data_IF_872207401163
#
_entry.id   IF_872207401163
#
_cell.length_a   1.000
_cell.length_b   1.000
_cell.length_c   1.000
_cell.angle_alpha   90.00
_cell.angle_beta   90.00
_cell.angle_gamma   90.00
#
_symmetry.space_group_name_H-M   'P 1'
#
loop_
_entity.id
_entity.type
_entity.pdbx_description
1 polymer ?
#
# COMPACT_ATOMS: atom_id res chain seq x y z
N UNK A 1 -13.06 -24.96 1.33
CA UNK A 1 -10.66 -24.75 1.40
C UNK A 1 -11.24 -24.35 3.23
N UNK A 2 -10.10 -24.95 3.73
CA UNK A 2 -9.99 -24.39 5.07
C UNK A 2 -8.49 -23.72 4.86
N UNK A 3 -8.40 -22.44 5.51
CA UNK A 3 -7.29 -21.66 5.31
C UNK A 3 -6.50 -21.67 7.02
N UNK A 4 -5.32 -21.42 6.79
CA UNK A 4 -4.45 -21.43 8.23
C UNK A 4 -4.67 -19.83 8.36
N UNK A 5 -4.87 -19.06 9.44
CA UNK A 5 -4.84 -17.44 9.62
C UNK A 5 -4.23 -17.65 10.78
N UNK A 6 -3.90 -18.61 11.75
CA UNK A 6 -3.75 -18.49 12.88
C UNK A 6 -2.18 -19.20 13.41
N UNK A 7 -1.88 -19.72 12.33
CA UNK A 7 0.02 -19.96 12.37
C UNK A 7 0.24 -19.46 12.73
N UNK A 8 1.96 -18.65 12.90
CA UNK A 8 2.75 -17.67 12.79
C UNK A 8 3.90 -18.84 12.35
N UNK A 9 4.18 -17.87 11.14
CA UNK A 9 5.24 -19.04 10.04
C UNK A 9 6.45 -18.26 10.86
N UNK A 10 7.60 -18.81 11.21
CA UNK A 10 9.01 -18.31 11.60
C UNK A 10 9.31 -17.77 10.17
N UNK A 11 10.11 -16.40 10.57
CA UNK A 11 10.59 -16.24 9.34
C UNK A 11 11.79 -15.29 9.51
N UNK A 12 12.36 -15.63 10.89
CA UNK A 12 13.99 -15.34 10.97
C UNK A 12 14.70 -16.24 10.76
N UNK A 13 15.87 -15.50 9.95
CA UNK A 13 16.86 -16.25 9.18
C UNK A 13 16.27 -16.80 7.58
N UNK A 14 15.27 -16.05 7.07
CA UNK A 14 14.50 -16.48 5.78
C UNK A 14 14.57 -15.15 5.27
N UNK A 15 15.49 -14.09 5.17
CA UNK A 15 15.64 -12.99 4.71
C UNK A 15 14.80 -11.65 5.04
N UNK A 16 13.66 -12.12 5.72
CA UNK A 16 12.53 -11.30 6.42
C UNK A 16 13.71 -10.10 6.78
N UNK A 17 13.19 -8.88 6.08
CA UNK A 17 13.78 -7.24 6.42
C UNK A 17 12.85 -7.14 7.86
N UNK A 18 11.20 -7.67 7.90
CA UNK A 18 10.69 -7.43 9.23
C UNK A 18 11.29 -7.77 10.52
N UNK A 19 11.73 -8.84 10.43
CA UNK A 19 12.85 -9.70 11.70
C UNK A 19 14.30 -9.49 11.73
N UNK A 20 14.99 -9.67 10.12
CA UNK A 20 15.96 -9.64 10.33
C UNK A 20 16.57 -8.37 10.09
N UNK A 21 16.05 -7.76 9.81
CA UNK A 21 17.01 -6.34 10.03
C UNK A 21 16.65 -4.96 11.61
N UNK A 22 16.01 -5.66 12.32
CA UNK A 22 15.63 -5.03 13.68
C UNK A 22 16.79 -4.63 14.44
N UNK A 23 16.93 -3.21 14.93
CA UNK A 23 18.25 -3.00 15.27
C UNK A 23 19.50 -2.23 14.25
N UNK A 24 19.02 -2.46 12.87
CA UNK A 24 20.07 -1.77 12.24
C UNK A 24 19.89 -0.51 12.26
N UNK A 25 20.26 0.55 11.95
CA UNK A 25 20.34 1.63 11.42
C UNK A 25 19.20 2.22 11.06
N UNK A 26 18.19 3.14 10.99
CA UNK A 26 16.73 3.24 10.11
C UNK A 26 15.85 2.50 10.57
N UNK A 27 15.60 1.55 10.83
CA UNK A 27 14.70 0.32 11.59
C UNK A 27 14.10 0.76 13.09
N UNK A 28 13.69 0.08 13.29
CA UNK A 28 13.30 0.00 14.83
C UNK A 28 13.81 -0.82 15.54
N UNK A 29 13.93 -0.56 16.44
CA UNK A 29 14.94 -1.01 17.45
C UNK A 29 14.82 -2.28 17.92
N UNK A 30 15.66 -3.67 18.16
CA UNK A 30 15.68 -4.81 18.73
C UNK A 30 15.06 -4.89 19.62
N UNK A 31 14.15 -5.78 20.15
CA UNK A 31 13.50 -5.99 21.97
C UNK A 31 14.62 -6.23 22.80
N UNK A 32 14.71 -5.46 23.93
CA UNK A 32 14.91 -6.33 25.37
C UNK A 32 14.88 -7.60 25.69
N UNK A 33 15.56 -7.92 26.38
CA UNK A 33 15.90 -9.72 26.65
C UNK A 33 14.24 -9.93 27.19
N UNK A 34 13.73 -10.69 27.12
CA UNK A 34 12.74 -11.45 27.71
C UNK A 34 11.30 -11.04 27.23
N UNK A 35 11.69 -9.96 26.02
CA UNK A 35 10.48 -10.00 24.52
C UNK A 35 11.28 -10.33 23.50
N UNK A 36 10.13 -11.09 22.73
CA UNK A 36 10.50 -11.65 21.03
C UNK A 36 9.80 -10.64 20.56
N UNK A 37 10.44 -10.54 19.16
CA UNK A 37 9.74 -9.51 18.18
C UNK A 37 8.30 -9.73 17.52
N UNK A 38 7.81 -8.63 17.73
CA UNK A 38 6.27 -8.79 17.21
C UNK A 38 6.67 -7.84 15.62
N UNK A 39 6.94 -8.06 14.54
CA UNK A 39 7.12 -7.10 13.58
C UNK A 39 5.73 -6.78 12.83
N UNK A 40 5.80 -5.34 13.19
CA UNK A 40 4.53 -4.35 12.70
C UNK A 40 4.92 -3.37 11.97
N UNK A 41 5.76 -3.12 11.35
CA UNK A 41 6.42 -1.91 10.83
C UNK A 41 6.12 -2.42 9.03
N UNK A 42 6.96 -3.02 8.72
CA UNK A 42 6.91 -3.68 7.26
C UNK A 42 5.32 -3.53 6.86
N UNK A 43 5.16 -2.89 5.56
CA UNK A 43 3.98 -3.42 5.01
C UNK A 43 3.80 -4.78 3.82
N UNK A 44 4.22 -6.17 4.85
CA UNK A 44 4.36 -7.44 4.50
C UNK A 44 3.26 -7.99 5.53
N UNK A 45 2.82 -9.51 5.24
CA UNK A 45 2.29 -10.21 6.32
C UNK A 45 2.72 -11.13 6.66
N UNK A 46 2.19 -11.69 8.01
CA UNK A 46 2.64 -12.39 8.61
C UNK A 46 1.83 -13.92 8.68
N UNK A 47 1.40 -14.18 7.31
CA UNK A 47 0.61 -15.30 6.95
C UNK A 47 1.13 -16.06 5.91
N UNK A 48 1.14 -17.48 5.89
CA UNK A 48 1.70 -18.01 4.63
C UNK A 48 0.64 -18.03 3.73
N UNK A 49 1.32 -17.28 2.22
CA UNK A 49 0.89 -17.39 1.09
C UNK A 49 0.26 -18.62 0.45
N UNK A 50 -1.17 -18.25 0.06
CA UNK A 50 -2.31 -20.08 0.14
C UNK A 50 -0.95 -20.58 -1.61
N UNK A 51 -1.36 -22.04 -1.16
CA UNK A 51 -1.06 -23.21 -1.99
C UNK A 51 -0.89 -22.75 -3.75
N UNK A 52 -1.97 -22.01 -3.65
CA UNK A 52 -2.04 -22.05 -5.10
C UNK A 52 -0.84 -21.51 -5.80
N UNK A 53 -0.41 -20.15 -5.17
CA UNK A 53 0.70 -19.53 -5.77
C UNK A 53 2.13 -20.27 -5.61
N UNK A 54 2.30 -20.95 -4.24
CA UNK A 54 3.56 -21.97 -4.51
C UNK A 54 3.42 -22.80 -5.77
N UNK A 55 2.20 -23.45 -5.66
CA UNK A 55 2.02 -24.85 -6.92
C UNK A 55 2.32 -24.47 -7.95
N UNK A 56 1.62 -23.01 -8.41
CA UNK A 56 1.57 -22.37 -9.62
C UNK A 56 3.25 -22.02 -10.30
N UNK A 57 3.90 -21.66 -9.10
CA UNK A 57 5.55 -21.66 -9.50
C UNK A 57 6.25 -23.12 -9.38
N UNK A 58 5.69 -23.82 -8.06
CA UNK A 58 6.36 -25.34 -8.50
C UNK A 58 6.06 -25.84 -9.71
N UNK A 59 5.04 -25.91 -10.30
CA UNK A 59 4.61 -26.51 -11.63
C UNK A 59 5.58 -25.97 -13.27
N UNK A 60 5.77 -24.26 -12.68
CA UNK A 60 7.03 -23.75 -13.80
C UNK A 60 8.62 -24.28 -13.44
N UNK A 61 8.73 -24.55 -12.25
CA UNK A 61 9.70 -25.11 -12.06
C UNK A 61 10.65 -26.62 -12.30
N UNK A 62 9.42 -27.37 -12.53
CA UNK A 62 9.35 -28.71 -13.39
C UNK A 62 10.00 -28.46 -14.97
N UNK A 63 9.74 -27.27 -15.08
CA UNK A 63 10.28 -27.19 -16.45
C UNK A 63 11.79 -26.40 -16.13
N UNK A 64 12.79 -26.52 -16.01
CA UNK A 64 13.91 -25.84 -15.52
C UNK A 64 15.02 -25.34 -16.51
N UNK A 65 14.34 -24.56 -17.42
CA UNK A 65 14.81 -23.78 -18.49
C UNK A 65 14.38 -22.32 -18.15
N UNK A 66 15.42 -21.01 -18.47
CA UNK A 66 14.81 -19.54 -18.00
C UNK A 66 15.26 -18.74 -18.64
N UNK A 67 15.02 -19.28 -20.21
CA UNK A 67 15.23 -18.27 -21.40
C UNK A 67 14.54 -17.29 -21.69
N UNK A 68 14.89 -16.61 -22.75
CA UNK A 68 13.52 -15.37 -23.00
C UNK A 68 12.17 -16.27 -22.97
N UNK A 69 11.21 -15.71 -22.61
CA UNK A 69 10.01 -15.52 -22.94
C UNK A 69 9.37 -14.73 -22.90
N UNK A 70 7.52 -15.18 -23.95
CA UNK A 70 6.50 -13.99 -23.47
C UNK A 70 5.75 -14.38 -22.74
N UNK A 71 5.07 -13.55 -22.41
CA UNK A 71 3.84 -13.64 -21.52
C UNK A 71 2.58 -14.37 -21.83
N UNK A 72 2.57 -15.56 -21.13
CA UNK A 72 1.37 -15.98 -21.72
C UNK A 72 -0.03 -15.57 -21.18
N UNK A 73 -1.00 -15.53 -22.28
CA UNK A 73 -2.96 -15.37 -22.13
C UNK A 73 -2.97 -15.43 -20.84
N UNK A 74 -2.75 -16.79 -20.33
CA UNK A 74 -3.12 -16.37 -18.93
C UNK A 74 -2.91 -15.85 -17.83
N UNK A 75 -2.07 -15.40 -17.91
CA UNK A 75 -1.39 -14.26 -17.21
C UNK A 75 -2.43 -12.85 -17.27
N UNK A 76 -2.71 -12.46 -18.59
CA UNK A 76 -3.61 -11.42 -18.73
C UNK A 76 -5.50 -11.68 -18.19
N UNK A 77 -5.58 -13.00 -19.04
CA UNK A 77 -6.88 -13.80 -18.23
C UNK A 77 -7.35 -13.92 -17.10
N UNK A 78 -5.83 -14.21 -16.03
CA UNK A 78 -6.06 -13.52 -14.73
C UNK A 78 -6.21 -12.25 -14.11
N UNK A 79 -6.05 -11.47 -14.65
CA UNK A 79 -6.04 -9.85 -14.53
C UNK A 79 -7.20 -9.52 -15.05
N UNK A 80 -7.43 -9.71 -16.09
CA UNK A 80 -8.73 -9.26 -16.41
C UNK A 80 -9.94 -10.06 -15.95
N UNK A 81 -10.05 -11.20 -15.18
CA UNK A 81 -11.20 -11.54 -14.52
C UNK A 81 -10.81 -11.12 -13.20
N UNK A 82 -10.00 -10.78 -12.47
CA UNK A 82 -9.96 -10.38 -11.02
C UNK A 82 -10.03 -8.96 -11.25
N UNK A 83 -10.00 -8.28 -12.05
CA UNK A 83 -10.08 -6.82 -12.34
C UNK A 83 -11.85 -6.86 -12.20
N UNK A 84 -12.45 -7.50 -13.22
CA UNK A 84 -13.88 -7.33 -13.31
C UNK A 84 -14.76 -8.49 -12.21
N UNK A 85 -14.04 -9.37 -11.72
CA UNK A 85 -14.78 -9.80 -10.32
C UNK A 85 -14.98 -9.46 -9.25
N UNK A 86 -13.18 -8.53 -8.82
CA UNK A 86 -13.40 -8.23 -7.42
C UNK A 86 -13.69 -6.31 -7.38
N UNK A 87 -13.30 -5.97 -8.68
CA UNK A 87 -13.25 -4.74 -8.80
C UNK A 87 -14.40 -3.57 -9.92
N UNK A 88 -14.82 -4.70 -10.59
CA UNK A 88 -16.19 -4.75 -11.55
C UNK A 88 -16.07 -3.71 -12.74
N UNK A 89 -14.57 -3.94 -13.04
CA UNK A 89 -13.99 -3.05 -14.21
C UNK A 89 -14.31 -4.07 -15.49
N UNK A 90 -15.17 -3.36 -16.43
CA UNK A 90 -15.54 -3.96 -17.46
C UNK A 90 -15.06 -3.63 -18.78
N UNK A 91 -14.82 -4.18 -19.73
CA UNK A 91 -13.99 -3.54 -21.13
C UNK A 91 -12.77 -3.75 -21.04
N UNK A 92 -11.90 -4.14 -20.25
CA UNK A 92 -10.13 -4.11 -19.90
C UNK A 92 -10.14 -5.38 -20.58
N UNK A 93 -9.47 -4.92 -21.91
CA UNK A 93 -8.43 -6.09 -22.97
C UNK A 93 -6.90 -6.26 -22.13
N UNK A 94 -6.18 -7.20 -23.41
CA UNK A 94 -4.40 -7.41 -22.89
C UNK A 94 -4.02 -6.65 -23.17
N UNK A 95 -4.36 -5.49 -24.25
CA UNK A 95 -3.62 -4.39 -24.65
C UNK A 95 -3.87 -2.78 -23.71
N UNK A 96 -4.52 -3.10 -22.62
CA UNK A 96 -4.68 -1.93 -21.50
C UNK A 96 -3.36 -2.25 -20.45
N UNK A 97 -2.90 -3.47 -20.47
CA UNK A 97 -2.41 -4.05 -19.67
C UNK A 97 -0.56 -4.23 -19.87
N UNK A 98 0.28 -3.67 -18.92
CA UNK A 98 1.40 -3.77 -18.83
C UNK A 98 2.38 -3.76 -17.69
N UNK A 99 3.27 -4.57 -17.90
CA UNK A 99 3.76 -5.57 -16.75
C UNK A 99 5.26 -4.11 -16.28
N UNK A 100 4.96 -4.01 -15.03
CA UNK A 100 5.96 -3.21 -14.16
C UNK A 100 6.69 -3.85 -12.76
N UNK A 101 7.83 -3.61 -12.83
CA UNK A 101 9.16 -3.81 -11.88
C UNK A 101 8.37 -3.48 -10.67
N UNK A 102 7.41 -3.74 -9.94
CA UNK A 102 6.73 -3.03 -8.92
C UNK A 102 6.41 -1.82 -8.84
N UNK A 103 5.53 -1.18 -8.18
CA UNK A 103 4.36 -0.07 -8.48
C UNK A 103 5.06 1.07 -8.35
N UNK A 104 6.25 1.34 -7.35
CA UNK A 104 7.10 2.39 -7.45
C UNK A 104 7.52 2.48 -8.80
N UNK A 105 8.54 1.49 -9.31
CA UNK A 105 8.67 1.40 -11.04
C UNK A 105 8.14 1.90 -12.08
N UNK A 106 6.94 1.45 -11.66
CA UNK A 106 6.30 2.04 -12.93
C UNK A 106 5.58 3.63 -12.80
N UNK A 107 5.49 4.36 -10.84
CA UNK A 107 5.31 5.61 -10.80
C UNK A 107 6.92 6.37 -11.29
N UNK A 108 8.16 5.94 -11.33
CA UNK A 108 9.04 6.57 -11.82
C UNK A 108 9.39 6.52 -13.08
N UNK A 109 8.64 5.29 -13.79
CA UNK A 109 8.65 5.55 -15.38
C UNK A 109 7.50 6.29 -15.94
N UNK A 110 6.64 6.62 -15.18
CA UNK A 110 5.32 7.71 -15.37
C UNK A 110 6.00 9.08 -15.07
N UNK A 111 7.03 8.88 -14.24
CA UNK A 111 7.19 10.79 -13.82
C UNK A 111 8.42 10.89 -14.89
N UNK A 112 9.02 10.03 -15.51
CA UNK A 112 10.09 10.45 -16.53
C UNK A 112 9.83 10.56 -17.93
N UNK A 113 8.25 10.10 -18.00
CA UNK A 113 7.52 10.11 -19.54
C UNK A 113 6.53 11.47 -19.31
N UNK A 114 5.89 11.78 -18.17
CA UNK A 114 4.87 12.57 -18.09
C UNK A 114 5.10 14.16 -17.38
N UNK A 115 6.96 14.06 -17.08
CA UNK A 115 7.73 15.24 -16.45
C UNK A 115 8.57 15.60 -16.94
N UNK A 116 9.68 16.96 -16.33
CA UNK A 116 11.13 16.68 -16.13
C UNK A 116 11.18 17.24 -15.17
N UNK A 117 12.80 16.99 -14.86
CA UNK A 117 13.84 17.22 -13.56
C UNK A 117 13.53 18.56 -13.52
N UNK A 118 12.86 19.01 -12.13
CA UNK A 118 12.69 20.22 -11.10
C UNK A 118 10.87 20.87 -11.60
N UNK A 119 10.21 20.09 -11.94
CA UNK A 119 8.83 19.69 -12.76
C UNK A 119 8.51 19.59 -10.95
N UNK A 120 7.01 19.89 -10.74
CA UNK A 120 5.92 19.74 -9.24
C UNK A 120 5.51 18.78 -9.39
N UNK A 121 5.23 17.88 -8.49
CA UNK A 121 4.28 16.89 -8.29
C UNK A 121 3.45 16.59 -6.93
N UNK A 122 2.50 16.77 -7.38
CA UNK A 122 0.94 16.69 -5.95
C UNK A 122 1.19 15.28 -5.41
N UNK A 123 1.47 15.54 -4.40
CA UNK A 123 0.86 14.41 -3.00
C UNK A 123 -0.07 14.08 -2.11
N UNK A 124 -1.07 13.72 -1.67
CA UNK A 124 -1.29 13.96 -0.38
C UNK A 124 -1.04 13.50 1.13
N UNK A 125 -0.71 14.42 1.79
CA UNK A 125 -0.06 14.27 3.11
C UNK A 125 -0.95 13.62 4.39
N UNK A 126 -0.93 12.99 5.08
CA UNK A 126 -0.19 11.87 5.42
C UNK A 126 0.42 11.15 3.95
N UNK A 127 1.54 11.00 3.21
CA UNK A 127 1.95 9.91 2.16
C UNK A 127 2.92 8.62 2.12
N UNK A 128 2.88 8.04 1.40
CA UNK A 128 3.55 6.82 1.43
C UNK A 128 5.19 7.28 0.98
N UNK A 129 6.16 7.14 2.32
CA UNK A 129 7.44 7.22 1.99
C UNK A 129 8.26 6.99 0.61
N UNK A 130 7.66 6.36 0.05
CA UNK A 130 8.03 5.63 -1.48
C UNK A 130 7.71 6.35 -2.79
N UNK A 131 6.70 7.44 -2.40
CA UNK A 131 6.20 8.53 -3.20
C UNK A 131 7.16 9.38 -3.34
N UNK A 132 7.59 9.96 -2.10
CA UNK A 132 8.06 11.10 -1.82
C UNK A 132 10.06 10.36 -2.21
N UNK A 133 10.37 9.34 -1.96
CA UNK A 133 11.10 9.21 -2.26
C UNK A 133 11.92 8.99 -4.04
N UNK A 134 10.69 8.03 -4.63
CA UNK A 134 10.54 8.26 -5.62
C UNK A 134 10.66 9.51 -6.73
N UNK A 135 10.24 10.55 -6.21
CA UNK A 135 9.59 12.06 -6.68
C UNK A 135 10.97 12.47 -6.49
N UNK A 136 11.43 12.86 -5.58
CA UNK A 136 12.83 13.44 -4.75
C UNK A 136 14.22 12.61 -5.84
N UNK A 137 14.56 11.30 -5.78
CA UNK A 137 15.42 10.54 -6.54
C UNK A 137 15.48 10.73 -8.37
N UNK A 138 14.00 11.01 -8.80
CA UNK A 138 13.48 11.86 -10.31
C UNK A 138 14.40 12.77 -10.41
N UNK A 139 14.78 13.76 -9.28
CA UNK A 139 14.78 15.25 -9.35
C UNK A 139 13.91 15.71 -9.62
N UNK A 140 12.58 15.84 -9.43
CA UNK A 140 11.32 16.36 -9.35
C UNK A 140 11.28 17.11 -7.70
N UNK A 141 10.54 17.63 -7.95
CA UNK A 141 9.86 18.76 -6.70
C UNK A 141 8.64 18.54 -6.06
N UNK A 142 8.40 17.84 -4.69
CA UNK A 142 6.77 17.87 -4.09
C UNK A 142 6.42 18.76 -3.75
N UNK A 143 5.11 18.53 -4.15
CA UNK A 143 4.34 19.78 -3.75
C UNK A 143 3.03 19.45 -2.85
N UNK A 144 3.25 19.00 -1.40
CA UNK A 144 2.12 17.96 -0.88
C UNK A 144 0.71 19.32 -0.38
N UNK A 145 -0.71 18.42 -0.49
CA UNK A 145 -1.55 18.90 -0.43
C UNK A 145 -2.62 18.07 1.05
N UNK A 146 -2.17 18.95 1.64
CA UNK A 146 -2.69 18.24 3.23
C UNK A 146 -4.03 17.82 3.65
N UNK A 147 -4.22 16.53 3.54
CA UNK A 147 -5.51 15.67 4.13
C UNK A 147 -5.80 16.32 5.51
N UNK A 148 -6.84 16.81 5.63
CA UNK A 148 -7.53 17.33 6.61
C UNK A 148 -9.08 16.31 7.55
N UNK A 149 -8.67 16.28 9.17
CA UNK A 149 -9.89 15.57 9.51
C UNK A 149 -10.71 16.62 9.48
N UNK A 150 -12.19 15.73 9.40
CA UNK A 150 -13.29 16.52 9.39
C UNK A 150 -14.26 16.52 10.64
N UNK A 151 -14.84 17.06 11.33
CA UNK A 151 -15.78 17.00 12.60
C UNK A 151 -15.75 15.58 13.38
N UNK A 152 -15.81 13.91 12.52
CA UNK A 152 -16.14 13.04 12.78
C UNK A 152 -15.07 12.01 12.75
N UNK A 153 -13.60 12.89 12.57
CA UNK A 153 -12.51 12.21 12.31
C UNK A 153 -11.83 11.62 11.36
N UNK A 154 -12.59 11.64 10.24
CA UNK A 154 -12.39 11.47 8.93
C UNK A 154 -11.60 11.65 8.36
N UNK A 155 -10.82 11.04 7.57
CA UNK A 155 -9.62 12.17 6.81
C UNK A 155 -9.98 12.36 5.36
N UNK A 156 -10.07 13.74 4.83
CA UNK A 156 -10.51 14.27 3.30
C UNK A 156 -9.66 14.97 2.83
N UNK A 157 -9.86 15.12 1.43
CA UNK A 157 -9.05 16.41 0.37
C UNK A 157 -9.64 17.19 1.00
N UNK A 158 -8.52 18.34 0.48
CA UNK A 158 -9.05 19.66 0.39
C UNK A 158 -9.24 20.27 -0.91
N UNK A 159 -9.80 20.03 -1.74
CA UNK A 159 -10.03 20.46 -2.80
C UNK A 159 -9.94 21.88 -3.54
N UNK A 160 -9.68 23.01 -2.40
CA UNK A 160 -9.71 24.36 -2.76
C UNK A 160 -8.23 24.29 -2.54
N UNK A 161 -7.13 23.74 -1.60
CA UNK A 161 -5.68 23.74 -1.87
C UNK A 161 -5.27 22.79 -2.61
N UNK A 162 -6.13 22.38 -2.59
CA UNK A 162 -5.14 20.90 -4.11
C UNK A 162 -5.31 22.04 -5.72
N UNK A 163 -6.58 22.78 -5.75
CA UNK A 163 -6.76 23.55 -6.89
C UNK A 163 -5.60 24.81 -7.08
N UNK A 164 -5.43 25.15 -5.94
CA UNK A 164 -4.50 26.78 -5.65
C UNK A 164 -3.03 25.97 -6.06
N UNK A 165 -2.92 24.77 -5.07
CA UNK A 165 -1.51 24.39 -5.65
C UNK A 165 -0.85 23.71 -6.65
N UNK A 166 -1.96 23.13 -7.81
CA UNK A 166 -1.93 22.80 -8.60
C UNK A 166 -1.37 23.80 -9.60
N UNK A 167 -2.80 25.31 -9.62
CA UNK A 167 -2.22 26.16 -10.38
C UNK A 167 -0.49 26.96 -10.25
N UNK A 168 -0.75 27.56 -8.95
CA UNK A 168 0.77 28.14 -8.30
C UNK A 168 2.12 27.64 -8.91
N UNK A 169 2.10 26.17 -8.50
CA UNK A 169 3.55 25.13 -9.13
C UNK A 169 3.51 24.82 -10.47
N UNK A 170 1.99 24.96 -11.35
CA UNK A 170 2.06 24.46 -12.66
C UNK A 170 1.98 23.18 -13.19
N UNK A 171 1.32 22.30 -11.77
CA UNK A 171 1.38 21.17 -11.88
C UNK A 171 0.79 20.13 -13.05
N UNK A 172 1.05 19.24 -13.21
CA UNK A 172 0.37 18.81 -14.45
C UNK A 172 0.71 17.02 -14.42
N UNK A 173 1.35 16.55 -13.27
CA UNK A 173 1.36 15.37 -12.81
C UNK A 173 1.12 14.94 -11.24
N UNK A 174 -0.07 14.08 -10.94
CA UNK A 174 -0.29 14.02 -9.31
C UNK A 174 -0.45 12.45 -8.85
N UNK A 175 0.33 11.97 -7.90
CA UNK A 175 0.61 10.87 -7.42
C UNK A 175 -0.56 10.24 -5.99
N UNK A 176 -1.73 9.83 -6.86
CA UNK A 176 -2.65 9.32 -6.16
C UNK A 176 -3.35 7.92 -5.28
N UNK A 177 -3.31 7.96 -3.95
CA UNK A 177 -2.98 6.57 -3.44
C UNK A 177 -4.43 6.25 -3.09
N UNK A 178 -4.62 4.74 -3.59
CA UNK A 178 -6.56 4.56 -3.53
C UNK A 178 -6.55 2.83 -3.42
N UNK A 179 -7.06 2.61 -2.39
CA UNK A 179 -7.08 2.95 -0.92
C UNK A 179 -5.81 3.57 -0.35
N UNK A 180 -5.88 4.92 0.15
CA UNK A 180 -4.82 5.79 0.66
C UNK A 180 -4.07 4.96 2.17
N UNK A 181 -2.78 4.63 1.75
CA UNK A 181 -1.43 4.75 2.98
C UNK A 181 -1.07 5.39 3.09
N UNK A 182 -0.50 6.37 4.61
CA UNK A 182 -1.02 5.37 5.66
C UNK A 182 -2.48 5.35 6.17
N UNK A 183 -3.20 6.30 5.81
CA UNK A 183 -4.37 6.84 6.71
C UNK A 183 -5.50 5.84 6.66
N UNK A 184 -5.45 4.72 5.79
CA UNK A 184 -6.54 3.84 5.66
C UNK A 184 -8.00 4.35 5.17
N UNK A 185 -8.22 5.19 4.25
CA UNK A 185 -9.39 5.56 3.60
C UNK A 185 -9.37 4.79 2.29
N UNK A 186 -10.64 4.45 2.21
CA UNK A 186 -11.46 4.03 1.20
C UNK A 186 -12.35 5.49 0.68
N UNK A 187 -11.44 5.87 -0.56
CA UNK A 187 -12.44 6.91 -1.04
C UNK A 187 -13.68 6.61 -1.95
N UNK A 188 -14.83 7.45 -1.13
CA UNK A 188 -15.92 7.28 -1.83
C UNK A 188 -16.32 7.82 -3.22
N UNK A 189 -17.11 7.45 -3.96
CA UNK A 189 -17.51 7.95 -5.11
C UNK A 189 -17.40 9.27 -5.40
N UNK A 190 -17.99 10.07 -4.55
CA UNK A 190 -18.07 11.48 -4.95
C UNK A 190 -16.81 12.08 -4.16
N UNK A 191 -16.07 11.52 -3.36
CA UNK A 191 -14.66 11.98 -3.26
C UNK A 191 -13.87 12.17 -4.30
N UNK A 192 -13.78 10.78 -5.00
CA UNK A 192 -13.04 10.56 -6.15
C UNK A 192 -13.41 11.41 -7.30
N UNK A 193 -15.08 11.70 -7.36
CA UNK A 193 -15.56 12.59 -8.75
C UNK A 193 -14.85 13.78 -8.25
N UNK A 194 -15.28 14.57 -7.17
CA UNK A 194 -14.59 16.17 -6.90
C UNK A 194 -12.89 15.98 -7.01
N UNK A 195 -12.32 15.18 -6.55
CA UNK A 195 -10.66 14.81 -7.12
C UNK A 195 -10.66 15.24 -8.44
N UNK A 196 -11.38 14.31 -9.33
CA UNK A 196 -11.03 14.44 -10.45
C UNK A 196 -11.47 15.55 -11.29
N UNK A 197 -12.19 15.90 -10.95
CA UNK A 197 -12.97 17.33 -11.10
C UNK A 197 -11.84 18.86 -11.09
N UNK A 198 -11.01 18.56 -9.92
CA UNK A 198 -9.66 19.60 -9.93
C UNK A 198 -8.59 19.19 -10.80
N UNK A 199 -8.46 18.14 -11.04
CA UNK A 199 -7.24 17.32 -11.95
C UNK A 199 -7.72 17.58 -13.24
N UNK A 200 -8.75 17.44 -14.07
CA UNK A 200 -9.68 18.11 -15.37
C UNK A 200 -9.45 19.71 -15.45
N UNK A 201 -9.85 19.81 -14.69
CA UNK A 201 -9.70 21.79 -14.71
C UNK A 201 -8.59 22.14 -14.97
N UNK A 202 -7.31 21.62 -14.56
CA UNK A 202 -5.75 21.57 -14.87
C UNK A 202 -5.04 20.42 -15.40
N UNK A 203 -5.55 20.01 -16.03
CA UNK A 203 -4.92 18.74 -17.48
C UNK A 203 -3.95 17.98 -16.85
N UNK A 204 -4.34 17.33 -15.59
CA UNK A 204 -3.13 17.09 -14.84
C UNK A 204 -3.05 15.53 -15.19
N UNK A 205 -2.38 14.68 -15.15
CA UNK A 205 -2.08 12.92 -15.77
C UNK A 205 -2.09 12.71 -14.08
N UNK A 206 -3.04 11.77 -13.82
CA UNK A 206 -3.03 10.89 -12.33
C UNK A 206 -2.11 9.35 -12.49
N UNK A 207 -1.17 9.56 -11.25
CA UNK A 207 -0.91 7.82 -11.14
C UNK A 207 -1.54 7.64 -10.01
N UNK A 208 -2.33 6.66 -10.42
CA UNK A 208 -3.48 5.95 -9.54
C UNK A 208 -2.61 5.08 -8.87
N UNK A 209 -2.27 4.67 -7.60
CA UNK A 209 -1.47 3.63 -7.29
C UNK A 209 -2.90 3.38 -5.59
N UNK A 210 -2.86 1.31 -6.76
CA UNK A 210 -3.89 1.06 -6.47
C UNK A 210 -4.07 -0.36 -5.54
N UNK A 211 -2.68 -0.64 -5.16
CA UNK A 211 -1.80 -1.60 -4.83
C UNK A 211 -2.56 -2.63 -3.65
N UNK A 212 -3.35 -1.49 -3.18
CA UNK A 212 -4.55 -1.70 -1.81
C UNK A 212 -6.02 -2.63 -1.82
N UNK A 213 -6.32 -2.30 -3.27
CA UNK A 213 -7.59 -2.47 -3.90
C UNK A 213 -8.27 -3.45 -3.63
N UNK A 214 -7.78 -4.60 -3.21
CA UNK A 214 -7.94 -5.80 -2.61
C UNK A 214 -8.24 -5.73 -1.03
N UNK A 215 -8.03 -5.29 -0.40
CA UNK A 215 -7.79 -4.99 1.10
C UNK A 215 -8.50 -4.04 1.74
N UNK A 216 -9.81 -4.41 1.40
CA UNK A 216 -10.82 -3.44 1.28
C UNK A 216 -11.91 -3.96 2.67
N UNK A 217 -11.78 -3.68 4.13
CA UNK A 217 -12.35 -3.51 5.05
C UNK A 217 -14.15 -3.79 4.87
N UNK A 218 -14.86 -4.95 6.14
CA UNK A 218 -15.85 -4.80 5.77
C UNK A 218 -16.96 -3.62 6.12
N UNK A 219 -18.21 -3.10 4.86
CA UNK A 219 -18.78 -2.09 4.84
C UNK A 219 -18.31 -0.91 4.11
N UNK A 220 -17.00 -1.32 3.61
CA UNK A 220 -16.10 -0.22 2.45
C UNK A 220 -16.68 -1.28 1.33
N UNK A 221 -16.14 -0.16 0.00
CA UNK A 221 -16.04 -0.68 -1.48
C UNK A 221 -15.16 0.26 -2.05
N UNK A 222 -13.93 -0.16 -2.38
CA UNK A 222 -12.72 -0.34 -3.60
C UNK A 222 -13.67 0.43 -4.94
N UNK A 223 -13.31 1.54 -5.57
CA UNK A 223 -13.78 2.04 -6.56
C UNK A 223 -11.73 2.09 -7.72
N UNK A 224 -11.91 1.62 -8.42
CA UNK A 224 -10.55 1.58 -9.48
C UNK A 224 -11.11 3.50 -9.93
N UNK A 225 -9.90 3.90 -9.71
CA UNK A 225 -10.61 5.53 -9.98
C UNK A 225 -10.17 5.44 -11.09
N UNK A 226 -10.15 4.69 -12.63
CA UNK A 226 -10.10 4.61 -13.59
C UNK A 226 -11.66 4.58 -14.32
N UNK A 227 -12.59 3.80 -13.13
CA UNK A 227 -13.78 3.80 -13.38
C UNK A 227 -14.90 5.08 -13.13
N UNK A 228 -14.85 5.84 -12.88
CA UNK A 228 -15.69 7.15 -12.01
C UNK A 228 -16.18 7.26 -13.37
N UNK A 229 -15.20 7.86 -14.13
CA UNK A 229 -16.49 8.60 -15.69
C UNK A 229 -15.72 8.08 -17.00
N UNK A 230 -15.58 8.68 -17.84
CA UNK A 230 -14.53 8.85 -19.04
C UNK A 230 -13.26 9.38 -19.61
N UNK A 231 -13.73 10.49 -18.58
CA UNK A 231 -12.50 11.28 -18.01
C UNK A 231 -11.18 10.97 -17.41
N UNK A 232 -11.67 10.47 -16.38
CA UNK A 232 -10.71 9.78 -15.21
C UNK A 232 -10.77 8.37 -15.52
N UNK A 233 -10.90 7.83 -16.50
CA UNK A 233 -10.50 6.77 -17.70
C UNK A 233 -9.47 6.95 -17.95
N UNK A 234 -9.43 8.30 -18.77
CA UNK A 234 -8.65 8.68 -20.13
C UNK A 234 -7.66 9.12 -19.91
N UNK A 235 -7.16 9.80 -18.30
CA UNK A 235 -5.82 11.04 -17.65
C UNK A 235 -5.96 9.95 -16.66
N UNK A 236 -5.62 8.20 -16.70
CA UNK A 236 -4.89 8.04 -15.27
C UNK A 236 -4.14 7.08 -15.79
N UNK A 237 -3.29 6.72 -15.16
CA UNK A 237 -2.30 5.25 -15.49
C UNK A 237 -2.41 4.55 -14.00
N UNK A 238 -3.50 3.48 -13.87
CA UNK A 238 -3.75 3.08 -12.43
C UNK A 238 -2.04 1.96 -12.12
N UNK A 239 -1.77 1.55 -11.10
CA UNK A 239 -0.96 0.45 -10.82
C UNK A 239 -1.54 -0.69 -10.07
N UNK A 240 -1.44 -1.21 -9.99
CA UNK A 240 -1.70 -2.70 -9.25
C UNK A 240 -0.60 -3.46 -9.00
N UNK A 241 -0.75 -4.41 -7.57
CA UNK A 241 0.15 -5.60 -7.70
C UNK A 241 -0.24 -6.86 -6.64
N UNK A 242 -0.06 -8.41 -6.76
CA UNK A 242 -0.59 -9.23 -5.69
C UNK A 242 0.33 -8.98 -4.04
N UNK A 243 1.14 -7.97 -4.33
CA UNK A 243 2.08 -7.57 -3.24
C UNK A 243 1.86 -7.36 -1.73
N UNK A 244 0.67 -6.71 -1.82
CA UNK A 244 -0.07 -6.72 -0.60
C UNK A 244 -1.17 -7.40 -0.30
N UNK A 245 -2.31 -7.56 -1.69
CA UNK A 245 -2.80 -9.16 -1.03
C UNK A 245 -2.65 -10.19 -0.64
N UNK A 246 -1.04 -10.77 -1.30
CA UNK A 246 -0.70 -11.97 -0.99
C UNK A 246 0.55 -12.13 -0.39
N UNK A 247 1.10 -11.10 -0.21
CA UNK A 247 2.57 -10.67 0.94
C UNK A 247 3.27 -10.86 -0.44
N UNK A 248 3.34 -10.89 -1.47
CA UNK A 248 4.37 -11.22 -2.42
C UNK A 248 5.45 -10.04 -3.26
N UNK A 249 5.61 -9.25 -1.85
CA UNK A 249 6.58 -8.30 -2.47
C UNK A 249 7.82 -8.42 -2.88
N UNK A 250 8.85 -9.82 -2.27
CA UNK A 250 9.41 -10.10 -2.94
C UNK A 250 9.78 -10.66 -4.16
N UNK A 251 8.91 -10.55 -4.85
CA UNK A 251 8.55 -11.09 -6.10
C UNK A 251 8.92 -10.60 -7.30
N UNK A 252 8.19 -8.59 -6.95
CA UNK A 252 8.62 -7.66 -7.31
C UNK A 252 7.74 -7.30 -8.61
N UNK A 253 6.50 -7.93 -8.84
CA UNK A 253 5.68 -8.65 -10.20
C UNK A 253 4.41 -7.33 -9.82
N UNK A 254 4.27 -6.51 -10.54
CA UNK A 254 2.53 -5.70 -10.56
C UNK A 254 2.93 -5.39 -11.86
N UNK A 255 1.92 -4.54 -12.39
CA UNK A 255 0.74 -4.11 -13.60
C UNK A 255 0.44 -3.05 -13.85
N UNK A 256 0.11 -2.07 -14.92
CA UNK A 256 -0.29 -0.75 -14.80
C UNK A 256 -1.89 -1.18 -15.56
N UNK A 257 -2.55 -0.46 -15.76
CA UNK A 257 -3.48 -0.10 -16.71
C UNK A 257 -4.21 0.77 -17.92
N UNK A 258 -4.15 0.93 -18.41
CA UNK A 258 -4.05 2.48 -19.36
C UNK A 258 -4.74 2.50 -20.80
N UNK A 259 -5.84 2.85 -21.07
CA UNK A 259 -7.01 3.12 -21.47
C UNK A 259 -6.46 3.91 -22.63
N UNK A 260 -5.66 4.96 -21.97
CA UNK A 260 -5.23 6.50 -23.41
C UNK A 260 -4.41 5.66 -24.25
N UNK A 261 -4.02 5.87 -25.26
CA UNK A 261 -3.15 5.16 -26.24
C UNK A 261 -1.87 5.73 -26.16
N UNK A 262 -1.74 6.82 -26.24
CA UNK A 262 -1.14 8.10 -25.76
C UNK A 262 -0.41 7.95 -24.85
N UNK A 263 -1.12 7.93 -23.33
CA UNK A 263 -0.21 7.56 -22.27
C UNK A 263 0.35 5.69 -21.98
N UNK A 264 -0.43 5.53 -22.74
CA UNK A 264 0.46 3.61 -22.80
C UNK A 264 1.92 3.97 -23.40
N UNK A 265 1.50 4.19 -24.81
CA UNK A 265 2.73 4.03 -25.84
C UNK A 265 3.97 4.81 -24.86
N UNK A 266 3.65 6.29 -24.28
CA UNK A 266 5.12 7.22 -23.58
C UNK A 266 5.84 6.04 -22.48
N UNK A 267 4.58 5.76 -21.53
CA UNK A 267 4.86 5.17 -20.44
C UNK A 267 5.83 3.59 -20.69
N UNK A 268 5.34 2.97 -22.04
CA UNK A 268 6.12 1.72 -21.98
C UNK A 268 7.15 2.42 -23.16
N UNK A 269 7.68 3.26 -23.72
CA UNK A 269 8.81 3.77 -24.45
C UNK A 269 9.81 3.99 -23.28
N UNK A 270 8.97 4.67 -21.88
CA UNK A 270 9.84 5.39 -20.85
C UNK A 270 10.57 4.07 -20.13
N UNK A 271 9.84 2.61 -19.59
CA UNK A 271 10.26 1.92 -19.03
C UNK A 271 10.74 0.47 -19.79
N UNK A 272 10.87 0.82 -21.56
CA UNK A 272 11.45 -0.51 -22.27
C UNK A 272 12.68 0.51 -22.10
N UNK A 273 13.08 2.03 -22.33
CA UNK A 273 14.37 2.52 -22.46
C UNK A 273 15.37 2.36 -21.04
N UNK A 274 14.65 1.49 -20.15
CA UNK A 274 15.73 1.40 -19.40
C UNK A 274 15.70 -0.15 -18.67
N UNK A 275 15.09 -0.98 -19.60
CA UNK A 275 14.78 -2.44 -19.56
C UNK A 275 14.22 -2.85 -18.26
N UNK A 276 13.41 -1.20 -17.43
CA UNK A 276 12.95 -2.06 -16.57
C UNK A 276 11.29 -2.46 -16.26
N UNK A 277 10.98 -2.71 -17.32
CA UNK A 277 9.60 -3.84 -17.83
C UNK A 277 9.76 -5.15 -17.99
N UNK A 278 11.19 -5.52 -18.00
CA UNK A 278 11.19 -7.03 -18.16
C UNK A 278 10.26 -7.80 -16.98
N UNK A 279 9.89 -8.64 -17.50
CA UNK A 279 9.15 -9.55 -16.30
C UNK A 279 9.75 -10.66 -16.09
N UNK A 280 9.80 -11.04 -14.78
CA UNK A 280 10.30 -12.29 -14.07
C UNK A 280 9.14 -13.32 -14.43
N UNK A 281 9.51 -14.50 -14.99
CA UNK A 281 8.56 -15.57 -14.89
C UNK A 281 8.47 -15.79 -14.00
N UNK A 282 8.83 -15.96 -12.70
CA UNK A 282 8.01 -17.07 -12.03
C UNK A 282 7.09 -15.72 -11.02
N UNK A 283 7.67 -14.65 -11.29
CA UNK A 283 6.55 -13.38 -11.15
C UNK A 283 5.03 -13.49 -11.55
N UNK A 284 5.23 -13.92 -13.01
CA UNK A 284 3.66 -14.52 -13.87
C UNK A 284 3.35 -15.57 -13.24
N UNK A 285 4.08 -16.47 -12.94
CA UNK A 285 3.32 -17.47 -12.44
C UNK A 285 2.79 -17.52 -11.17
N UNK A 286 3.30 -16.91 -10.23
CA UNK A 286 2.56 -16.15 -8.62
C UNK A 286 1.49 -15.31 -8.81
N UNK A 287 1.70 -14.80 -10.22
CA UNK A 287 0.08 -13.63 -10.27
C UNK A 287 -1.03 -14.54 -11.39
N UNK A 288 -0.77 -15.65 -11.69
CA UNK A 288 -1.57 -16.42 -12.14
C UNK A 288 -2.28 -17.30 -11.13
N UNK A 289 -1.33 -17.83 -9.99
CA UNK A 289 -2.13 -18.52 -9.21
C UNK A 289 -2.68 -17.77 -7.93
N UNK A 290 -2.21 -16.46 -7.26
CA UNK A 290 -2.69 -15.71 -6.85
C UNK A 290 -3.93 -15.30 -7.29
N UNK A 291 -4.53 -14.70 -8.35
CA UNK A 291 -5.58 -14.55 -9.12
C UNK A 291 -6.56 -15.61 -9.88
N UNK A 292 -6.18 -16.85 -9.17
CA UNK A 292 -7.30 -17.76 -8.80
C UNK A 292 -8.83 -17.76 -8.21
N UNK A 293 -9.15 -18.62 -8.38
CA UNK A 293 -10.47 -19.00 -7.42
C UNK A 293 -10.71 -19.46 -5.92
N UNK A 294 -9.28 -19.84 -5.74
CA UNK A 294 -8.79 -20.10 -4.49
C UNK A 294 -7.87 -19.39 -4.12
N UNK A 295 -7.15 -18.31 -4.93
CA UNK A 295 -6.11 -17.05 -3.69
C UNK A 295 -7.24 -16.12 -3.75
N UNK A 296 -8.97 -15.62 -4.54
CA UNK A 296 -9.82 -15.46 -4.14
C UNK A 296 -10.55 -15.94 -3.23
N UNK A 297 -10.69 -16.89 -2.95
CA UNK A 297 -11.41 -17.56 -1.55
C UNK A 297 -10.13 -17.22 -0.07
N UNK A 298 -8.99 -17.67 -0.35
CA UNK A 298 -8.15 -17.45 0.74
C UNK A 298 -8.16 -15.62 1.18
N UNK A 299 -8.21 -14.87 0.14
CA UNK A 299 -8.98 -13.66 0.25
C UNK A 299 -9.57 -13.63 1.17
N UNK A 300 -10.83 -13.74 0.79
CA UNK A 300 -12.08 -13.72 1.44
C UNK A 300 -12.25 -13.99 2.88
N UNK A 301 -11.12 -15.48 2.73
CA UNK A 301 -10.81 -15.51 4.51
C UNK A 301 -9.93 -14.54 5.39
N UNK A 302 -9.32 -14.18 4.69
CA UNK A 302 -8.45 -13.45 5.32
C UNK A 302 -9.00 -11.76 6.16
N UNK A 303 -9.64 -11.35 5.10
CA UNK A 303 -9.98 -9.84 5.53
C UNK A 303 -10.99 -10.02 6.64
N UNK A 304 -12.18 -11.10 7.22
CA UNK A 304 -12.29 -11.07 8.22
C UNK A 304 -11.56 -11.07 9.98
N UNK A 305 -10.56 -11.57 9.16
CA UNK A 305 -8.93 -11.76 10.43
C UNK A 305 -8.59 -10.50 10.32
N UNK A 306 -8.53 -9.45 9.33
CA UNK A 306 -8.31 -8.24 9.21
C UNK A 306 -8.71 -7.41 9.65
N UNK A 307 -10.15 -7.35 9.98
CA UNK A 307 -11.38 -6.54 10.56
C UNK A 307 -11.07 -7.02 11.91
N UNK A 308 -11.21 -8.01 12.57
CA UNK A 308 -11.14 -8.61 13.84
C UNK A 308 -9.72 -7.92 14.17
N UNK A 309 -8.21 -7.89 13.90
CA UNK A 309 -7.26 -7.47 14.31
C UNK A 309 -7.36 -5.65 14.17
N UNK A 310 -7.84 -4.84 13.58
CA UNK A 310 -8.42 -3.64 13.60
C UNK A 310 -9.44 -3.66 15.27
N UNK A 311 -10.18 -4.39 15.00
CA UNK A 311 -11.27 -4.48 16.52
C UNK A 311 -10.83 -4.26 17.69
N UNK A 312 -9.89 -5.58 17.59
CA UNK A 312 -8.41 -5.56 18.78
C UNK A 312 -7.83 -4.13 18.93
N UNK A 313 -7.36 -3.74 17.96
CA UNK A 313 -6.42 -2.23 17.85
C UNK A 313 -7.36 -0.91 18.82
N UNK A 314 -8.33 -1.23 17.95
CA UNK A 314 -9.09 0.04 18.43
C UNK A 314 -9.77 0.16 19.86
N UNK A 315 -10.04 -0.98 19.93
CA UNK A 315 -10.48 -1.68 21.23
C UNK A 315 -9.17 -0.86 22.38
N UNK A 316 -8.05 -1.52 22.48
CA UNK A 316 -6.95 -1.37 23.26
C UNK A 316 -6.36 -0.03 23.61
N UNK A 317 -6.68 0.78 22.09
CA UNK A 317 -6.50 2.28 21.87
C UNK A 317 -7.60 3.36 22.26
N UNK A 318 -8.53 2.98 22.38
CA UNK A 318 -9.48 3.59 22.90
C UNK A 318 -9.76 4.21 24.38
N UNK A 319 -8.66 3.22 24.75
CA UNK A 319 -8.44 3.42 26.41
C UNK A 319 -7.47 4.13 26.86
N UNK A 320 -6.26 4.64 25.94
CA UNK A 320 -5.24 5.50 25.85
C UNK A 320 -5.88 6.88 26.10
N UNK A 321 -6.14 8.34 27.03
CA UNK A 321 -5.81 8.97 26.39
C UNK A 321 -5.10 9.95 25.54
N UNK A 322 -5.21 11.24 24.62
CA UNK A 322 -4.46 11.41 23.96
C UNK A 322 -3.69 10.74 22.74
N UNK A 323 -3.89 9.34 22.69
CA UNK A 323 -3.39 8.67 21.86
C UNK A 323 -5.34 8.92 20.48
N UNK A 324 -4.67 9.44 19.35
CA UNK A 324 -5.52 10.21 18.52
C UNK A 324 -5.41 8.86 17.17
N UNK A 325 -6.81 8.31 16.58
CA UNK A 325 -6.18 7.67 15.08
C UNK A 325 -7.85 7.57 14.62
N UNK A 326 -7.82 7.02 13.12
CA UNK A 326 -9.26 7.10 12.11
C UNK A 326 -9.14 5.26 11.94
N UNK A 327 -10.03 4.62 12.62
CA UNK A 327 -10.36 3.32 12.34
C UNK A 327 -10.07 3.13 10.93
N UNK A 328 -9.41 2.77 9.98
CA UNK A 328 -9.08 2.58 8.76
C UNK A 328 -10.14 1.21 7.60
N UNK A 329 -10.62 2.02 6.82
CA UNK A 329 -11.73 1.62 6.02
C UNK A 329 -11.04 0.68 4.66
N UNK A 330 -9.61 0.52 5.23
CA UNK A 330 -8.91 -0.90 4.01
C UNK A 330 -7.27 -0.87 4.32
N UNK A 331 -6.86 -1.40 3.81
CA UNK A 331 -5.48 -1.40 4.06
C UNK A 331 -5.54 -2.69 5.07
N UNK A 332 -4.29 -2.84 6.26
CA UNK A 332 -3.78 -3.32 6.98
C UNK A 332 -3.06 -2.61 7.98
N UNK A 333 -2.61 -1.09 7.92
CA UNK A 333 -2.05 -0.36 8.51
C UNK A 333 -3.00 0.50 9.04
N UNK A 334 -2.58 0.65 10.65
CA UNK A 334 -2.94 1.60 10.90
C UNK A 334 -2.19 2.72 11.75
N UNK A 335 -2.90 3.76 11.93
CA UNK A 335 -1.86 5.11 11.63
C UNK A 335 -2.75 6.03 13.20
N UNK A 336 -1.55 6.07 14.16
CA UNK A 336 -1.62 6.70 15.35
C UNK A 336 -1.17 8.19 15.40
N UNK A 337 -1.37 9.27 15.74
CA UNK A 337 -1.36 10.42 15.98
C UNK A 337 -1.25 10.00 17.38
N UNK A 338 0.44 10.15 18.35
CA UNK A 338 0.65 10.20 19.63
C UNK A 338 0.75 11.67 19.82
N UNK A 339 0.72 12.73 19.62
CA UNK A 339 0.98 13.89 20.08
C UNK A 339 0.75 14.74 21.68
N UNK A 340 -1.00 13.96 21.37
CA UNK A 340 -1.51 14.64 22.89
C UNK A 340 -0.98 13.87 24.17
N UNK A 341 -0.51 12.10 23.71
CA UNK A 341 0.10 11.14 24.89
C UNK A 341 0.77 11.77 25.29
N UNK A 342 1.74 12.04 24.16
CA UNK A 342 3.23 12.49 24.70
C UNK A 342 3.73 13.64 25.30
N UNK A 343 2.36 14.59 24.95
CA UNK A 343 2.78 15.98 25.27
C UNK A 343 2.08 15.61 27.07
N UNK A 344 0.93 15.53 27.46
CA UNK A 344 0.31 14.96 28.78
C UNK A 344 1.55 13.75 29.26
N UNK A 345 2.03 12.93 29.08
CA UNK A 345 3.13 12.31 29.45
C UNK A 345 4.46 12.89 29.71
N UNK A 346 4.71 14.13 29.38
CA UNK A 346 6.09 14.72 28.95
C UNK A 346 7.29 13.61 28.64
N UNK A 347 6.45 13.06 27.70
CA UNK A 347 7.79 12.12 26.59
C UNK A 347 8.14 12.54 25.49
N UNK A 348 9.01 12.30 24.52
CA UNK A 348 9.00 12.68 23.32
C UNK A 348 8.86 10.84 22.46
N UNK A 349 8.52 11.40 21.15
CA UNK A 349 7.75 10.44 20.35
C UNK A 349 9.14 9.29 20.18
N UNK A 350 10.15 9.87 19.97
CA UNK A 350 11.55 8.92 20.40
C UNK A 350 11.46 7.84 21.65
N UNK A 351 11.22 8.43 22.57
CA UNK A 351 11.05 7.45 23.78
C UNK A 351 10.06 6.65 23.88
N UNK A 352 8.44 7.16 22.58
CA UNK A 352 7.97 6.26 23.38
C UNK A 352 8.08 5.15 22.30
N UNK A 353 8.43 5.89 20.56
CA UNK A 353 8.71 4.59 19.55
C UNK A 353 9.77 3.77 20.35
N UNK A 354 10.76 3.96 21.27
CA UNK A 354 11.86 3.05 21.74
C UNK A 354 10.96 2.46 23.14
N UNK A 355 10.03 2.41 23.47
CA UNK A 355 9.41 1.61 24.59
C UNK A 355 9.00 0.75 24.01
N UNK A 356 7.81 1.14 22.83
CA UNK A 356 7.32 -0.16 21.87
C UNK A 356 7.91 -1.40 21.47
N UNK A 357 9.26 -0.78 21.23
CA UNK A 357 10.65 -1.27 20.49
C UNK A 357 10.97 -2.79 21.68
N UNK A 358 11.21 -1.90 22.87
CA UNK A 358 12.20 -2.44 24.19
C UNK A 358 10.71 -4.21 24.42
N UNK A 359 9.29 -3.69 24.09
CA UNK A 359 8.47 -4.99 24.36
C UNK A 359 8.69 -5.42 23.14
N UNK A 360 9.36 -5.87 21.97
CA UNK A 360 9.06 -6.15 21.07
C UNK A 360 8.04 -6.03 20.44
N UNK A 361 7.18 -4.94 20.66
CA UNK A 361 6.39 -3.90 18.99
C UNK A 361 7.01 -3.38 18.37
N UNK A 362 7.37 -4.11 17.17
CA UNK A 362 8.21 -3.50 15.95
C UNK A 362 7.40 -2.58 15.49
N UNK A 363 7.10 -1.26 15.54
CA UNK A 363 6.23 -0.48 15.16
C UNK A 363 6.87 0.84 14.62
N UNK A 364 6.32 1.41 13.23
CA UNK A 364 6.93 2.29 12.84
C UNK A 364 6.67 3.93 12.92
N UNK A 365 8.44 4.36 12.56
CA UNK A 365 8.23 5.98 12.77
C UNK A 365 7.43 6.37 12.25
N UNK A 366 6.13 7.50 12.12
CA UNK A 366 5.37 7.89 11.25
C UNK A 366 5.97 9.46 10.66
N UNK A 367 6.70 10.03 11.62
CA UNK A 367 7.40 11.12 10.69
C UNK A 367 7.78 11.65 9.66
N UNK A 368 8.44 10.65 8.85
CA UNK A 368 8.55 10.02 7.32
C UNK A 368 7.76 10.05 6.68
N UNK A 369 6.05 10.31 7.13
CA UNK A 369 5.25 10.35 5.97
C UNK A 369 4.44 11.70 6.42
N UNK A 370 5.18 12.52 6.67
CA UNK A 370 4.44 13.86 6.56
C UNK A 370 3.65 14.15 7.59
N UNK A 371 3.55 13.66 8.87
CA UNK A 371 2.55 13.84 9.82
C UNK A 371 2.98 13.86 10.87
N UNK A 372 4.08 14.58 11.50
CA UNK A 372 4.35 15.00 12.78
C UNK A 372 4.78 13.92 13.73
N UNK A 373 4.10 13.94 15.77
CA UNK A 373 4.45 12.86 16.22
C UNK A 373 3.66 11.48 15.82
N UNK A 374 3.93 10.66 14.89
CA UNK A 374 2.90 9.76 14.45
C UNK A 374 3.75 8.18 14.31
N UNK A 375 2.74 7.04 14.46
CA UNK A 375 3.40 5.80 14.65
C UNK A 375 2.42 5.03 14.02
N UNK A 376 2.90 4.02 12.55
CA UNK A 376 2.47 3.16 11.95
C UNK A 376 2.81 2.23 12.09
N UNK A 377 1.20 1.21 12.46
CA UNK A 377 1.58 -0.30 12.77
C UNK A 377 0.87 -1.28 11.41
N UNK A 378 1.75 -2.62 11.10
CA UNK A 378 0.93 -3.24 10.38
C UNK A 378 0.16 -4.38 10.85
N UNK A 379 -1.13 -4.48 11.12
CA UNK A 379 -1.68 -5.02 11.33
C UNK A 379 -2.06 -6.59 10.92
N UNK A 380 -1.68 -7.38 10.56
CA UNK A 380 -1.97 -8.53 9.04
C UNK A 380 -0.62 -9.24 10.00
N UNK A 381 -1.40 -9.87 11.01
CA UNK A 381 -0.71 -11.11 11.84
C UNK A 381 -2.02 -11.98 12.16
N UNK A 382 -1.71 -13.09 12.44
CA UNK A 382 -2.64 -14.06 13.58
C UNK A 382 -3.30 -13.17 14.77
N UNK A 383 -4.29 -13.09 15.24
CA UNK A 383 -5.08 -12.25 16.00
C UNK A 383 -4.54 -12.38 17.24
N UNK A 384 -3.96 -13.63 17.57
CA UNK A 384 -3.23 -13.77 18.68
C UNK A 384 -1.93 -13.01 19.13
N UNK A 385 -1.70 -13.14 17.44
CA UNK A 385 0.07 -12.15 18.18
C UNK A 385 -0.30 -10.75 18.18
N UNK A 386 -1.41 -10.20 17.66
CA UNK A 386 -2.15 -8.75 17.72
C UNK A 386 -2.56 -8.53 18.98
N UNK A 387 -2.95 -9.33 19.53
CA UNK A 387 -3.82 -9.13 21.02
C UNK A 387 -2.36 -9.05 22.13
N UNK A 388 -1.23 -10.42 22.29
CA UNK A 388 -0.47 -9.69 22.71
C UNK A 388 0.26 -8.24 22.58
N UNK A 389 1.23 -8.04 21.08
CA UNK A 389 1.32 -6.63 20.67
C UNK A 389 0.49 -5.98 21.78
N UNK A 390 -0.76 -5.77 21.79
CA UNK A 390 -1.89 -4.78 22.75
C UNK A 390 -1.26 -4.71 24.02
N UNK A 391 -1.58 -6.06 24.05
CA UNK A 391 -1.44 -6.24 26.13
C UNK A 391 0.26 -6.17 26.63
N UNK A 392 0.86 -6.00 25.58
CA UNK A 392 2.32 -5.29 26.10
C UNK A 392 2.05 -4.12 26.01
N UNK A 393 1.63 -3.44 24.88
CA UNK A 393 1.75 -1.97 24.83
C UNK A 393 0.98 -0.95 26.12
N UNK A 394 -0.08 -2.00 26.50
CA UNK A 394 -0.87 -1.53 27.83
C UNK A 394 0.06 -1.45 28.82
N UNK A 395 0.31 -2.55 29.35
CA UNK A 395 1.20 -2.95 30.50
C UNK A 395 2.42 -2.20 30.37
N UNK A 396 3.04 -2.01 29.71
CA UNK A 396 4.76 -1.53 29.53
C UNK A 396 4.77 -0.25 28.83
N UNK A 397 4.06 0.64 27.85
CA UNK A 397 4.37 1.59 27.10
C UNK A 397 3.49 2.51 27.55
N UNK A 398 1.74 2.15 27.37
CA UNK A 398 0.60 3.47 27.51
C UNK A 398 0.62 2.93 29.23
N UNK A 399 1.55 3.38 30.18
CA UNK A 399 0.97 3.06 31.09
C UNK A 399 0.37 4.51 32.19
N UNK A 400 -0.67 4.77 32.97
CA UNK A 400 -1.10 5.87 33.70
C UNK A 400 0.39 6.35 34.67
#
# INVERSE_FOLDING_TARGET
MEFDYTTLPERAGYDAIAVDALGKPGVPGAPKEGFDAIPMWVADMNFLAPACITDAMAERLKHPTFGYFEPRDEYFDAIIRWQKDRNGVQGLTKEDIGYENGVLGGVVSALEAFSSPGDAILVHNPTYIGFTGSIEHAGRRIVHSALKRDADGVWRMDLEDMAQKIEENKIHLVVFCNPHNPCGRVWTREELEAANAVYAAHDCVVLSDEIWSDLILPGHKHIPYQSINDDAKMRTIAFYAPSKTFSLAGLVGSYHIVYDSYLRDRLVAASTRTHYNAMNVLSMYAAIGAFSKEGEAWLDGLLPVLDTNVDVAVKHLSAHKGVDFFRPEGTYMLFLDCAGWCQENNVSIDELQRAGWDVGVAWQDGRPFQAGDTIRMNLALPTARVEEAFDRLDRYVFTD
#
